data_IF_430336668187
#
_entry.id   IF_430336668187
#
_cell.length_a   1.000
_cell.length_b   1.000
_cell.length_c   1.000
_cell.angle_alpha   90.00
_cell.angle_beta   90.00
_cell.angle_gamma   90.00
#
_symmetry.space_group_name_H-M   'P 1'
#
loop_
_entity.id
_entity.type
_entity.pdbx_description
1 polymer ?
#
# COMPACT_ATOMS: atom_id res chain seq x y z
N UNK A 1 -23.47 -5.12 16.15
CA UNK A 1 -22.67 -6.02 16.64
C UNK A 1 -21.57 -5.81 15.62
N UNK A 2 -20.45 -5.52 16.39
CA UNK A 2 -18.80 -4.38 15.76
C UNK A 2 -18.48 -5.95 15.32
N UNK A 3 -17.91 -6.74 13.95
CA UNK A 3 -17.61 -7.18 13.64
C UNK A 3 -15.87 -6.93 13.71
N UNK A 4 -14.90 -7.69 14.21
CA UNK A 4 -13.86 -7.61 14.64
C UNK A 4 -13.21 -8.27 13.64
N UNK A 5 -12.49 -7.01 12.32
CA UNK A 5 -12.05 -7.69 11.02
C UNK A 5 -10.71 -8.32 11.57
N UNK A 6 -10.10 -9.17 11.51
CA UNK A 6 -8.50 -9.77 11.60
C UNK A 6 -7.74 -8.82 11.01
N UNK A 7 -6.86 -8.72 11.65
CA UNK A 7 -5.08 -7.91 10.78
C UNK A 7 -3.79 -8.82 11.24
N UNK A 8 -3.34 -9.04 10.56
CA UNK A 8 -1.93 -9.77 10.30
C UNK A 8 -1.08 -8.78 10.11
N UNK A 9 0.04 -8.41 10.56
CA UNK A 9 1.40 -7.31 10.21
C UNK A 9 2.27 -8.15 10.37
N UNK A 10 3.32 -8.31 9.23
CA UNK A 10 4.59 -8.98 8.76
C UNK A 10 6.10 -7.76 8.78
N UNK A 11 6.57 -7.79 9.86
CA UNK A 11 7.60 -6.49 9.96
C UNK A 11 9.29 -7.09 9.93
N UNK A 12 10.03 -6.92 9.86
CA UNK A 12 11.33 -7.21 9.60
C UNK A 12 12.12 -6.04 8.28
N UNK A 13 13.61 -6.62 8.29
CA UNK A 13 14.73 -5.70 7.48
C UNK A 13 14.62 -5.86 6.34
N UNK A 14 14.99 -5.17 5.10
CA UNK A 14 14.76 -5.20 4.05
C UNK A 14 15.54 -6.32 2.99
N UNK A 15 14.59 -6.98 2.11
CA UNK A 15 15.10 -8.13 1.17
C UNK A 15 14.68 -9.46 2.11
N UNK A 16 14.50 -9.71 3.28
CA UNK A 16 14.02 -10.94 3.58
C UNK A 16 12.76 -11.68 3.34
N UNK A 17 12.33 -11.15 2.25
CA UNK A 17 11.16 -11.83 1.74
C UNK A 17 10.08 -11.51 2.29
N UNK A 18 9.93 -10.71 2.93
CA UNK A 18 8.34 -10.07 3.82
C UNK A 18 7.10 -9.82 2.78
N UNK A 19 7.16 -9.26 1.52
CA UNK A 19 6.49 -9.00 0.33
C UNK A 19 5.92 -10.47 0.11
N UNK A 20 7.02 -11.12 -0.44
CA UNK A 20 6.44 -12.87 -1.03
C UNK A 20 5.53 -13.61 0.55
N UNK A 21 5.99 -13.40 1.05
CA UNK A 21 5.01 -14.28 2.38
C UNK A 21 3.90 -13.45 2.83
N UNK A 22 3.98 -12.07 2.60
CA UNK A 22 2.62 -11.93 3.00
C UNK A 22 1.59 -12.07 1.93
N UNK A 23 1.97 -11.82 -0.01
CA UNK A 23 1.15 -12.41 -0.40
C UNK A 23 0.49 -13.79 -0.46
N UNK A 24 1.74 -14.36 -0.33
CA UNK A 24 1.61 -16.00 -0.12
C UNK A 24 0.53 -16.33 1.05
N UNK A 25 0.25 -15.73 2.45
CA UNK A 25 -0.55 -15.58 3.25
C UNK A 25 -1.96 -14.74 2.94
N UNK A 26 -2.36 -13.78 2.45
CA UNK A 26 -3.30 -13.20 2.08
C UNK A 26 -3.94 -13.78 0.67
N UNK A 27 -3.21 -14.83 -0.12
CA UNK A 27 -3.70 -15.85 -0.99
C UNK A 27 -4.41 -16.83 -0.34
N UNK A 28 -3.84 -17.89 0.57
CA UNK A 28 -4.20 -18.64 1.39
C UNK A 28 -5.15 -18.46 2.19
N UNK A 29 -5.43 -17.36 2.62
CA UNK A 29 -6.75 -16.59 3.64
C UNK A 29 -7.50 -16.27 2.76
N UNK A 30 -7.40 -15.85 1.83
CA UNK A 30 -8.48 -15.20 0.79
C UNK A 30 -8.75 -13.25 1.79
N UNK A 31 -7.46 -13.11 2.01
CA UNK A 31 -7.28 -11.67 2.59
C UNK A 31 -7.10 -10.78 1.88
N UNK A 32 -7.42 -9.30 1.84
CA UNK A 32 -6.71 -8.17 1.37
C UNK A 32 -5.26 -8.15 2.13
N UNK A 33 -4.52 -7.51 1.10
CA UNK A 33 -3.27 -7.34 1.43
C UNK A 33 -2.96 -5.83 1.07
N UNK A 34 -2.20 -5.41 1.83
CA UNK A 34 -1.30 -4.00 1.69
C UNK A 34 -0.12 -3.91 2.24
N UNK A 35 0.87 -3.54 0.96
CA UNK A 35 2.31 -3.70 0.64
C UNK A 35 2.40 -1.98 1.19
N UNK A 36 2.43 -1.54 2.46
CA UNK A 36 2.95 0.29 2.68
C UNK A 36 4.33 0.19 1.99
N UNK A 37 5.45 -0.77 1.85
CA UNK A 37 6.58 -0.30 1.15
C UNK A 37 6.40 0.12 -0.11
N UNK A 38 5.28 -0.45 -1.03
CA UNK A 38 4.98 0.35 -2.00
C UNK A 38 4.50 1.47 -2.12
N UNK A 39 3.79 1.52 -1.48
CA UNK A 39 2.95 2.97 -1.05
C UNK A 39 4.24 4.40 -1.38
N UNK A 40 5.23 3.53 -0.30
CA UNK A 40 6.21 4.84 0.16
C UNK A 40 6.89 5.04 -1.01
N UNK A 41 7.49 4.01 -1.47
CA UNK A 41 8.49 4.15 -3.16
C UNK A 41 7.16 5.14 -3.85
N UNK A 42 6.13 4.70 -3.98
CA UNK A 42 5.33 5.25 -5.35
C UNK A 42 5.21 6.84 -4.87
N UNK A 43 5.36 7.41 -3.49
CA UNK A 43 4.95 8.69 -3.21
C UNK A 43 6.86 9.06 -3.16
N UNK A 44 7.58 8.83 -2.55
CA UNK A 44 8.82 9.34 -2.96
C UNK A 44 8.80 9.26 -4.25
N UNK A 45 8.49 8.46 -5.83
CA UNK A 45 8.76 8.63 -7.18
C UNK A 45 8.22 9.58 -7.53
N UNK A 46 6.93 10.31 -7.16
CA UNK A 46 6.06 11.25 -7.82
C UNK A 46 7.02 12.61 -7.35
N UNK A 47 6.92 12.37 -5.74
CA UNK A 47 8.08 14.01 -5.25
C UNK A 47 9.00 14.01 -6.02
N UNK A 48 10.01 13.17 -6.22
CA UNK A 48 11.17 13.02 -7.12
C UNK A 48 10.87 13.95 -8.67
N UNK A 49 9.61 12.83 -9.04
CA UNK A 49 9.68 13.52 -10.62
C UNK A 49 8.57 14.84 -10.96
N UNK A 50 7.78 15.20 -9.47
CA UNK A 50 7.62 16.55 -9.70
C UNK A 50 8.26 17.72 -9.03
N UNK A 51 9.83 17.39 -8.95
CA UNK A 51 10.58 18.18 -8.21
C UNK A 51 9.39 19.24 -7.11
N UNK A 52 9.17 18.09 -6.01
CA UNK A 52 8.63 18.81 -5.20
C UNK A 52 9.06 19.29 -4.33
N UNK A 53 9.13 19.83 -3.28
CA UNK A 53 10.32 20.56 -1.99
C UNK A 53 9.86 19.62 -0.73
N UNK A 54 10.48 18.38 -0.27
CA UNK A 54 10.34 17.89 0.91
C UNK A 54 9.99 18.45 2.05
N UNK A 55 8.34 18.90 2.14
CA UNK A 55 8.42 19.71 3.17
C UNK A 55 6.43 18.95 3.48
N UNK A 56 6.41 18.63 4.64
CA UNK A 56 4.79 18.19 4.75
C UNK A 56 4.06 18.55 4.11
N UNK A 57 3.63 19.81 4.41
CA UNK A 57 2.80 20.61 3.68
C UNK A 57 2.43 19.97 2.12
N UNK A 58 3.54 20.13 1.24
CA UNK A 58 3.66 19.61 -0.15
C UNK A 58 3.30 18.67 -0.55
N UNK A 59 3.62 16.88 0.43
CA UNK A 59 3.56 16.12 0.33
C UNK A 59 1.84 15.75 0.64
N UNK A 60 1.33 16.23 1.82
CA UNK A 60 -0.31 16.12 1.87
C UNK A 60 -1.29 16.89 0.56
N UNK A 61 -0.31 18.10 0.39
CA UNK A 61 -1.21 18.97 -0.99
C UNK A 61 -0.99 17.48 -2.55
N UNK A 62 -0.07 17.11 -2.39
CA UNK A 62 0.34 16.05 -3.34
C UNK A 62 -0.61 14.96 -3.03
N UNK A 63 -0.89 14.36 -2.20
CA UNK A 63 -1.63 12.90 -1.41
C UNK A 63 -3.42 13.51 -1.95
N UNK A 64 -3.52 15.05 -1.58
CA UNK A 64 -5.07 15.17 -1.67
C UNK A 64 -5.09 15.32 -3.07
N UNK A 65 -4.28 15.32 -4.39
CA UNK A 65 -4.60 15.60 -5.47
C UNK A 65 -4.04 14.14 -6.38
N UNK A 66 -4.15 13.51 -5.72
CA UNK A 66 -3.49 11.94 -6.20
C UNK A 66 -5.03 11.22 -6.84
N UNK A 67 -4.78 10.92 -7.91
CA UNK A 67 -5.77 10.15 -8.25
C UNK A 67 -5.89 9.08 -8.28
N UNK A 68 -6.52 8.24 -7.00
CA UNK A 68 -6.46 7.22 -6.40
C UNK A 68 -6.89 6.06 -7.33
N UNK A 69 -7.65 6.01 -8.41
CA UNK A 69 -8.04 5.21 -9.50
C UNK A 69 -6.53 4.65 -10.25
N UNK A 70 -5.94 5.96 -10.69
CA UNK A 70 -4.76 5.35 -11.19
C UNK A 70 -3.71 4.84 -10.18
N UNK A 71 -4.11 4.91 -9.30
CA UNK A 71 -2.66 4.21 -8.12
C UNK A 71 -3.50 3.01 -7.97
N UNK A 72 -4.27 2.28 -7.98
CA UNK A 72 -5.61 1.68 -7.68
C UNK A 72 -4.52 0.15 -8.96
N UNK A 73 -4.78 0.96 -10.13
CA UNK A 73 -4.35 -0.05 -11.17
C UNK A 73 -3.01 0.08 -11.73
N UNK A 74 -1.74 0.49 -10.91
CA UNK A 74 -0.57 0.49 -10.86
C UNK A 74 0.08 -0.27 -9.39
N UNK A 75 -0.56 0.59 -8.17
CA UNK A 75 -0.11 -0.23 -6.67
C UNK A 75 -1.04 -1.40 -6.91
N UNK A 76 -0.33 -2.47 -6.92
CA UNK A 76 -0.93 -3.60 -6.53
C UNK A 76 -1.55 -3.55 -5.06
N UNK A 77 -2.67 -2.58 -4.67
CA UNK A 77 -3.81 -3.31 -3.55
C UNK A 77 -4.57 -4.28 -4.23
N UNK A 78 -3.98 -5.29 -4.10
CA UNK A 78 -4.76 -6.91 -4.15
C UNK A 78 -6.01 -6.53 -2.86
N UNK A 79 -7.61 -6.02 -3.31
CA UNK A 79 -8.35 -5.90 -2.45
C UNK A 79 -8.77 -7.22 -3.30
N UNK A 80 -8.58 -8.50 -2.94
CA UNK A 80 -9.71 -9.57 -3.07
C UNK A 80 -10.63 -9.13 -2.72
N UNK A 81 -11.15 -9.23 -3.26
CA UNK A 81 -13.37 -9.25 -3.09
C UNK A 81 -13.60 -10.38 -2.49
N UNK A 82 -13.98 -9.98 -1.32
CA UNK A 82 -14.57 -11.53 -0.79
C UNK A 82 -15.64 -11.42 -1.70
N UNK A 83 -16.05 -12.08 -2.59
CA UNK A 83 -17.59 -12.71 -3.29
C UNK A 83 -18.28 -13.17 -1.93
N UNK A 84 -18.82 -12.05 -1.23
CA UNK A 84 -19.75 -12.59 -0.13
C UNK A 84 -21.04 -13.25 -1.35
#
# INVERSE_FOLDING_TARGET
MINHIPVVTIDGPSGVGKSSLSKIIANKLNWSLLESGQFYRLLAFLVLNKNITMIEKNIVNLLDNLDYELIKKKLLIIFISQKI
#
